data_IF_786420056505
#
_entry.id   IF_786420056505
#
_cell.length_a   1.000
_cell.length_b   1.000
_cell.length_c   1.000
_cell.angle_alpha   90.00
_cell.angle_beta   90.00
_cell.angle_gamma   90.00
#
_symmetry.space_group_name_H-M   'P 1'
#
loop_
_entity.id
_entity.type
_entity.pdbx_description
1 polymer ?
#
# COMPACT_ATOMS: atom_id res chain seq x y z
N UNK A 1 1.56 -8.43 -17.65
CA UNK A 1 3.21 -9.30 -18.56
C UNK A 1 4.10 -7.75 -17.69
N UNK A 2 3.81 -6.91 -17.77
CA UNK A 2 4.82 -5.22 -17.76
C UNK A 2 5.13 -5.07 -16.18
N UNK A 3 4.34 -5.01 -15.10
CA UNK A 3 4.73 -5.00 -13.97
C UNK A 3 5.56 -5.72 -13.39
N UNK A 4 5.61 -7.51 -13.52
CA UNK A 4 6.64 -8.17 -12.81
C UNK A 4 8.48 -7.50 -12.92
N UNK A 5 8.53 -6.69 -13.75
CA UNK A 5 9.75 -6.24 -13.70
C UNK A 5 9.83 -4.91 -13.06
N UNK A 6 9.07 -4.04 -12.26
CA UNK A 6 9.22 -3.29 -11.47
C UNK A 6 9.08 -3.68 -9.54
N UNK A 7 8.90 -5.15 -9.90
CA UNK A 7 8.95 -5.45 -8.36
C UNK A 7 10.37 -6.70 -8.11
N UNK A 8 10.63 -7.28 -9.39
CA UNK A 8 12.05 -7.75 -9.61
C UNK A 8 13.32 -7.38 -10.04
N UNK A 9 13.25 -5.89 -10.78
CA UNK A 9 14.30 -5.37 -10.65
C UNK A 9 15.18 -5.08 -9.64
N UNK A 10 14.99 -4.48 -8.32
CA UNK A 10 15.10 -4.42 -6.76
C UNK A 10 16.84 -5.79 -6.46
N UNK A 11 16.10 -6.48 -7.27
CA UNK A 11 17.25 -8.04 -6.77
C UNK A 11 18.07 -8.49 -7.37
N UNK A 12 18.98 -7.80 -8.84
CA UNK A 12 19.78 -8.29 -9.15
C UNK A 12 20.80 -7.24 -10.01
N UNK A 13 20.50 -5.48 -10.23
CA UNK A 13 21.53 -4.92 -10.53
C UNK A 13 22.14 -4.18 -9.17
N UNK A 14 23.26 -4.87 -8.73
CA UNK A 14 24.54 -4.58 -8.31
C UNK A 14 25.20 -3.31 -8.59
N UNK A 15 24.97 -2.82 -9.88
CA UNK A 15 25.86 -1.80 -10.51
C UNK A 15 24.96 -0.82 -10.94
N UNK A 16 24.54 -0.36 -10.11
CA UNK A 16 23.81 1.29 -9.84
C UNK A 16 23.05 2.38 -8.73
N UNK A 17 24.37 3.09 -8.39
CA UNK A 17 24.24 4.09 -7.80
C UNK A 17 22.68 4.58 -7.15
N UNK A 18 22.41 3.93 -5.95
CA UNK A 18 21.40 4.61 -5.16
C UNK A 18 20.57 5.31 -4.80
N UNK A 19 19.37 5.54 -6.38
CA UNK A 19 18.50 6.24 -6.34
C UNK A 19 17.36 5.86 -6.98
N UNK A 20 17.05 4.23 -6.66
CA UNK A 20 15.98 3.86 -7.59
C UNK A 20 14.75 3.45 -6.88
N UNK A 21 14.34 3.78 -5.92
CA UNK A 21 13.35 3.92 -4.88
C UNK A 21 13.11 5.37 -4.17
N UNK A 22 12.98 6.07 -4.91
CA UNK A 22 12.86 8.21 -4.34
C UNK A 22 11.16 7.58 -4.27
N UNK A 23 10.59 7.05 -3.55
CA UNK A 23 8.69 7.87 -3.22
C UNK A 23 8.91 9.38 -3.39
N UNK A 24 10.27 9.78 -2.81
CA UNK A 24 9.79 11.45 -3.25
C UNK A 24 10.23 12.07 -4.17
N UNK A 25 10.66 11.62 -4.64
CA UNK A 25 10.82 12.62 -6.41
C UNK A 25 9.40 12.09 -7.20
N UNK A 26 9.63 10.96 -7.31
CA UNK A 26 8.09 10.85 -8.33
C UNK A 26 6.74 11.31 -7.72
N UNK A 27 6.85 11.57 -6.08
CA UNK A 27 5.25 11.98 -5.89
C UNK A 27 5.39 13.45 -5.97
N UNK A 28 6.89 14.28 -5.86
CA UNK A 28 6.96 15.98 -6.65
C UNK A 28 6.22 15.99 -7.93
N UNK A 29 7.00 14.93 -8.74
CA UNK A 29 6.25 14.97 -10.58
C UNK A 29 4.74 14.79 -10.68
N UNK A 30 4.26 14.27 -9.53
CA UNK A 30 2.69 13.60 -9.98
C UNK A 30 1.94 14.75 -8.90
N UNK A 31 2.61 15.68 -8.09
CA UNK A 31 2.05 16.54 -7.18
C UNK A 31 2.08 18.24 -8.34
N UNK A 32 2.81 18.07 -8.65
CA UNK A 32 3.11 19.01 -10.08
C UNK A 32 2.34 19.36 -10.99
N UNK A 33 1.97 17.53 -11.90
CA UNK A 33 1.02 17.47 -12.19
C UNK A 33 -0.55 18.20 -12.01
N UNK A 34 -0.99 17.59 -10.65
CA UNK A 34 -1.92 17.62 -10.46
C UNK A 34 -2.53 19.34 -9.66
N UNK A 35 -1.44 19.92 -9.40
CA UNK A 35 -1.41 21.42 -9.39
C UNK A 35 -2.24 22.16 -10.41
N UNK A 36 -1.64 21.56 -11.80
CA UNK A 36 -1.68 22.47 -12.56
C UNK A 36 -2.84 21.61 -13.53
N UNK A 37 -3.42 20.57 -13.15
CA UNK A 37 -4.60 20.09 -13.67
C UNK A 37 -5.83 20.50 -12.57
N UNK A 38 -5.23 20.76 -11.38
CA UNK A 38 -6.26 21.20 -10.54
C UNK A 38 -6.41 22.73 -10.65
N UNK A 39 -5.37 23.70 -10.87
CA UNK A 39 -5.70 24.76 -10.88
C UNK A 39 -5.38 25.85 -9.22
N UNK A 40 -4.13 25.00 -8.78
CA UNK A 40 -3.67 24.82 -7.54
C UNK A 40 -3.05 26.20 -7.23
N UNK A 41 -2.93 26.89 -6.07
CA UNK A 41 -1.83 27.92 -5.46
C UNK A 41 -0.77 27.09 -5.14
N UNK A 42 0.27 27.64 -4.86
CA UNK A 42 1.37 26.90 -4.91
C UNK A 42 1.77 26.53 -3.15
N UNK A 43 1.37 27.33 -2.70
CA UNK A 43 1.29 26.61 -1.12
C UNK A 43 -0.29 25.41 -0.81
N UNK A 44 -1.20 25.84 -1.70
CA UNK A 44 -2.29 24.93 -1.47
C UNK A 44 -2.19 23.37 -1.03
N UNK A 45 -2.96 22.55 -0.58
CA UNK A 45 -2.87 21.25 -0.60
C UNK A 45 -3.32 20.76 -1.50
N UNK A 46 -2.23 19.82 -2.10
CA UNK A 46 -3.39 18.76 -3.40
C UNK A 46 -3.79 17.81 -3.15
N UNK A 47 -4.02 17.34 -1.71
CA UNK A 47 -4.85 16.14 -1.16
C UNK A 47 -6.29 16.23 -1.66
N UNK A 48 -7.04 17.33 -1.57
CA UNK A 48 -8.06 17.39 -2.04
C UNK A 48 -8.44 17.69 -3.81
N UNK A 49 -7.49 17.85 -4.28
CA UNK A 49 -7.63 17.80 -5.74
C UNK A 49 -7.17 15.98 -6.05
N UNK A 50 -6.31 15.92 -5.33
CA UNK A 50 -6.11 13.95 -5.54
C UNK A 50 -7.75 13.60 -5.67
N UNK A 51 -8.61 13.45 -4.45
CA UNK A 51 -9.57 12.94 -4.34
C UNK A 51 -10.60 13.80 -5.45
N UNK A 52 -11.06 14.62 -5.76
CA UNK A 52 -11.58 15.17 -6.72
C UNK A 52 -11.57 15.12 -8.51
N UNK A 53 -10.17 15.02 -8.67
CA UNK A 53 -9.72 14.40 -9.73
C UNK A 53 -9.69 12.55 -9.65
N UNK A 54 -9.99 11.85 -8.67
CA UNK A 54 -10.21 10.68 -8.81
C UNK A 54 -8.33 9.86 -9.34
N UNK A 55 -8.13 10.65 -8.83
CA UNK A 55 -6.32 10.02 -8.75
C UNK A 55 -5.53 9.24 -7.59
N UNK A 56 -4.94 8.11 -7.93
CA UNK A 56 -4.56 7.20 -6.78
C UNK A 56 -2.49 8.37 -6.60
N UNK A 57 -2.54 8.75 -5.06
CA UNK A 57 -1.33 8.79 -4.86
C UNK A 57 -0.22 7.88 -5.46
N UNK A 58 1.25 8.32 -5.51
CA UNK A 58 2.49 6.77 -5.69
C UNK A 58 2.05 6.00 -4.78
N UNK A 59 2.02 6.53 -3.21
CA UNK A 59 2.07 5.64 -1.94
C UNK A 59 0.77 5.03 -2.31
N UNK A 60 -0.19 5.01 -2.44
CA UNK A 60 -1.73 4.76 -2.80
C UNK A 60 -1.55 3.55 -3.70
N UNK A 61 -0.68 3.88 -4.78
CA UNK A 61 -0.82 2.93 -5.83
C UNK A 61 0.29 1.40 -5.81
N UNK A 62 1.07 1.97 -4.22
CA UNK A 62 2.46 0.97 -4.07
C UNK A 62 0.99 0.40 -2.94
N UNK A 63 0.15 0.70 -2.49
CA UNK A 63 -0.53 -0.39 -0.91
C UNK A 63 -1.28 -1.00 -1.79
N UNK A 64 -2.04 -0.52 -2.91
CA UNK A 64 -3.18 -1.25 -3.65
C UNK A 64 -2.12 -2.26 -4.27
N UNK A 65 -1.42 -2.31 -5.02
CA UNK A 65 -0.44 -3.10 -5.84
C UNK A 65 0.23 -4.25 -4.38
N UNK A 66 0.95 -3.94 -2.93
CA UNK A 66 1.92 -4.76 -2.47
C UNK A 66 0.21 -5.70 -1.98
N UNK A 67 -0.69 -5.22 -1.23
CA UNK A 67 -1.56 -5.57 -0.13
C UNK A 67 -2.25 -6.29 -1.28
N UNK A 68 -2.89 -6.10 -2.44
CA UNK A 68 -3.30 -7.29 -3.82
C UNK A 68 -2.93 -8.32 -3.90
N UNK A 69 -1.27 -8.32 -3.93
CA UNK A 69 -0.36 -9.39 -4.60
C UNK A 69 -0.21 -9.99 -3.38
N UNK A 70 -0.15 -9.63 -1.54
CA UNK A 70 -0.19 -10.78 -0.94
C UNK A 70 -1.50 -11.37 -0.99
N UNK A 71 -2.78 -10.70 -1.57
CA UNK A 71 -4.34 -11.27 -0.77
C UNK A 71 -4.67 -12.38 -1.96
N UNK A 72 -3.91 -11.86 -2.91
CA UNK A 72 -4.52 -12.48 -4.69
C UNK A 72 -3.33 -13.53 -5.29
N UNK A 73 -2.46 -13.09 -5.45
CA UNK A 73 -0.79 -13.94 -6.02
C UNK A 73 -0.58 -14.88 -5.24
N UNK A 74 -0.71 -14.40 -3.30
CA UNK A 74 -0.12 -15.06 -2.43
C UNK A 74 -0.65 -15.74 -1.23
N UNK A 75 -2.06 -16.39 -1.66
CA UNK A 75 -2.52 -16.76 -0.22
C UNK A 75 -2.34 -17.66 0.48
N UNK A 76 -1.14 -17.88 0.09
CA UNK A 76 -0.30 -19.05 1.17
C UNK A 76 1.03 -18.85 2.00
N UNK A 77 2.09 -17.80 1.19
CA UNK A 77 2.96 -17.17 2.23
C UNK A 77 2.98 -16.91 3.41
N UNK A 78 1.83 -16.63 3.99
CA UNK A 78 1.90 -15.81 5.24
C UNK A 78 0.77 -17.16 6.02
N UNK A 79 1.07 -17.41 7.01
CA UNK A 79 0.14 -18.29 7.32
C UNK A 79 -1.13 -16.77 8.48
N UNK A 80 -2.44 -17.25 8.42
CA UNK A 80 -3.36 -16.54 9.02
C UNK A 80 -3.93 -16.87 10.60
N UNK A 81 -4.00 -16.06 11.64
CA UNK A 81 -4.57 -15.85 12.47
C UNK A 81 -5.73 -17.75 12.81
N UNK A 82 -6.16 -17.60 12.07
CA UNK A 82 -7.53 -18.87 11.88
C UNK A 82 -6.73 -19.96 11.37
N UNK A 83 -5.37 -19.99 11.16
CA UNK A 83 -4.71 -21.52 10.99
C UNK A 83 -4.12 -22.06 12.27
N UNK A 84 -4.09 -21.16 13.37
CA UNK A 84 -3.40 -21.59 14.74
C UNK A 84 -4.36 -21.18 15.43
N UNK A 85 -5.54 -21.02 15.63
CA UNK A 85 -6.68 -20.84 16.44
C UNK A 85 -8.15 -21.54 16.08
N UNK A 86 -8.63 -22.73 16.46
CA UNK A 86 -10.04 -23.34 16.15
C UNK A 86 -11.26 -22.29 16.90
N UNK A 87 -11.07 -20.95 16.83
CA UNK A 87 -11.64 -20.40 17.43
C UNK A 87 -11.77 -19.15 16.82
N UNK A 88 -12.78 -18.52 16.46
CA UNK A 88 -13.08 -16.93 15.61
C UNK A 88 -12.02 -15.78 17.19
N UNK A 89 -11.01 -15.44 16.57
CA UNK A 89 -10.13 -14.49 17.07
C UNK A 89 -10.32 -13.35 16.23
N UNK A 90 -10.89 -11.80 17.02
CA UNK A 90 -10.51 -10.50 16.14
C UNK A 90 -9.96 -10.13 14.90
N UNK A 91 -8.49 -10.36 15.12
CA UNK A 91 -7.33 -10.69 14.01
C UNK A 91 -7.32 -11.82 13.56
N UNK A 92 -8.05 -12.79 13.50
CA UNK A 92 -8.35 -14.14 12.94
C UNK A 92 -7.76 -14.31 11.25
N UNK A 93 -8.63 -12.75 10.72
CA UNK A 93 -8.03 -12.68 8.99
C UNK A 93 -6.65 -12.09 9.05
N UNK A 94 -6.00 -11.57 10.07
CA UNK A 94 -4.89 -10.86 10.00
C UNK A 94 -3.80 -12.43 9.67
N UNK A 95 -2.43 -11.23 8.79
CA UNK A 95 -1.61 -12.58 8.76
C UNK A 95 -0.23 -12.67 10.00
N UNK A 96 -0.06 -13.53 10.09
CA UNK A 96 1.02 -13.98 11.08
C UNK A 96 2.66 -13.43 10.54
N UNK A 97 2.94 -12.22 10.85
CA UNK A 97 4.08 -11.98 10.37
C UNK A 97 5.42 -12.58 11.38
N UNK A 98 5.89 -13.60 10.79
CA UNK A 98 7.05 -14.23 11.10
C UNK A 98 8.31 -12.86 11.67
N UNK A 99 8.58 -13.35 12.72
CA UNK A 99 9.49 -12.83 13.92
C UNK A 99 10.94 -12.90 12.62
N UNK A 100 11.40 -11.46 12.66
CA UNK A 100 13.00 -11.17 11.58
C UNK A 100 14.03 -10.64 12.72
N UNK A 101 15.19 -10.52 12.35
CA UNK A 101 15.95 -9.53 12.75
C UNK A 101 16.70 -8.64 11.59
N UNK A 102 16.53 -9.13 10.48
CA UNK A 102 17.39 -8.31 9.39
C UNK A 102 15.94 -7.35 8.66
N UNK A 103 16.35 -6.14 8.72
CA UNK A 103 15.47 -5.16 8.11
C UNK A 103 15.33 -5.07 6.35
N UNK A 104 16.49 -6.10 5.77
CA UNK A 104 15.83 -6.77 4.37
C UNK A 104 14.43 -7.18 4.44
N UNK A 105 14.31 -7.68 5.44
CA UNK A 105 12.91 -8.48 5.78
C UNK A 105 11.80 -8.14 5.51
N UNK A 106 12.05 -6.96 6.22
CA UNK A 106 10.97 -6.18 6.40
C UNK A 106 10.65 -5.44 4.76
N UNK A 107 11.51 -5.32 3.70
CA UNK A 107 11.28 -4.75 2.57
C UNK A 107 10.85 -5.24 1.89
N UNK A 108 10.85 -6.66 1.88
CA UNK A 108 10.45 -8.16 1.05
C UNK A 108 8.62 -7.67 0.76
N UNK A 109 8.13 -7.21 -0.44
CA UNK A 109 6.77 -7.01 -0.39
C UNK A 109 5.82 -8.49 0.06
N UNK A 110 6.13 -9.64 0.12
CA UNK A 110 5.40 -10.48 1.14
C UNK A 110 5.14 -9.94 2.25
N UNK A 111 6.24 -9.47 3.18
CA UNK A 111 6.37 -8.91 4.34
C UNK A 111 5.49 -7.55 4.25
N UNK A 112 5.96 -6.42 4.14
CA UNK A 112 5.30 -5.29 3.66
C UNK A 112 4.01 -5.32 3.69
N UNK A 113 3.54 -6.26 2.34
CA UNK A 113 2.33 -6.38 2.14
C UNK A 113 1.23 -6.96 3.35
N UNK A 114 1.59 -8.22 3.56
CA UNK A 114 1.38 -8.34 4.86
C UNK A 114 0.85 -7.35 6.04
N UNK A 115 1.78 -6.83 6.27
CA UNK A 115 1.54 -5.65 7.29
C UNK A 115 0.85 -4.52 6.67
N UNK A 116 0.91 -4.14 5.89
CA UNK A 116 -0.52 -3.26 5.24
C UNK A 116 -1.75 -3.82 5.41
N UNK A 117 -2.16 -5.42 5.13
CA UNK A 117 -3.45 -6.06 4.62
C UNK A 117 -3.64 -5.93 6.41
N UNK A 118 -2.87 -6.23 7.37
CA UNK A 118 -3.17 -5.95 9.14
C UNK A 118 -3.86 -4.85 9.54
N UNK A 119 -3.19 -3.65 8.75
CA UNK A 119 -3.54 -2.49 8.94
C UNK A 119 -5.05 -1.89 8.11
N UNK A 120 -5.59 -2.81 7.46
CA UNK A 120 -6.38 -2.79 6.39
C UNK A 120 -7.92 -2.70 7.43
N UNK A 121 -8.99 -1.76 6.92
CA UNK A 121 -10.01 -1.81 7.53
C UNK A 121 -10.70 -2.90 7.40
N UNK A 122 -11.53 -3.74 8.64
CA UNK A 122 -12.05 -4.64 8.66
C UNK A 122 -13.50 -4.87 7.23
N UNK A 123 -13.71 -3.89 7.18
CA UNK A 123 -14.84 -3.65 5.66
C UNK A 123 -14.02 -4.06 4.44
N UNK A 124 -12.77 -4.04 4.12
CA UNK A 124 -12.28 -4.36 3.15
C UNK A 124 -11.77 -6.16 3.23
N UNK A 125 -10.85 -6.49 4.44
CA UNK A 125 -11.21 -7.70 4.88
C UNK A 125 -12.10 -8.90 4.50
N UNK A 126 -12.95 -8.41 4.34
CA UNK A 126 -14.25 -9.05 4.16
C UNK A 126 -14.97 -9.06 2.74
N UNK A 127 -14.03 -8.25 1.70
CA UNK A 127 -15.00 -8.46 0.51
C UNK A 127 -14.25 -9.40 -0.15
N UNK A 128 -15.10 -9.58 -1.03
CA UNK A 128 -14.42 -11.22 -2.31
C UNK A 128 -13.74 -10.75 -3.29
N UNK A 129 -12.70 -12.00 -3.14
CA UNK A 129 -11.22 -11.68 -3.65
C UNK A 129 -11.33 -10.55 -5.00
N UNK A 130 -12.69 -10.89 -5.36
CA UNK A 130 -12.85 -9.93 -7.38
C UNK A 130 -13.02 -8.70 -7.06
N UNK A 131 -13.57 -8.15 -6.06
CA UNK A 131 -13.45 -6.91 -5.89
C UNK A 131 -13.11 -6.29 -4.84
N UNK A 132 -11.97 -7.12 -4.45
CA UNK A 132 -10.91 -6.63 -3.30
C UNK A 132 -10.29 -5.32 -3.71
N UNK A 133 -9.83 -5.07 -5.16
CA UNK A 133 -9.16 -4.36 -5.60
C UNK A 133 -9.82 -3.20 -6.19
N UNK A 134 -11.32 -3.13 -6.27
CA UNK A 134 -11.86 -2.42 -6.94
C UNK A 134 -12.42 -1.79 -4.94
N UNK A 135 -12.95 -1.88 -4.60
CA UNK A 135 -12.82 -1.57 -3.20
C UNK A 135 -11.55 -1.17 -2.10
N UNK A 136 -10.65 -1.58 -2.21
CA UNK A 136 -9.43 -1.08 -1.79
C UNK A 136 -8.74 0.74 -2.71
N UNK A 137 -9.17 0.28 -3.64
CA UNK A 137 -8.67 1.34 -4.62
C UNK A 137 -9.84 2.65 -4.61
N UNK A 138 -10.97 2.34 -4.18
CA UNK A 138 -12.08 3.30 -3.81
C UNK A 138 -11.83 4.35 -2.32
N UNK A 139 -11.46 3.15 -1.49
CA UNK A 139 -11.06 3.62 0.03
C UNK A 139 -9.87 4.34 -0.19
N UNK A 140 -8.78 4.06 -0.74
CA UNK A 140 -7.47 4.21 -1.09
C UNK A 140 -7.46 6.16 -1.77
N UNK A 141 -8.60 5.99 -3.00
CA UNK A 141 -8.70 7.13 -3.51
C UNK A 141 -9.86 8.49 -2.92
N UNK A 142 -10.40 8.23 -1.53
CA UNK A 142 -10.75 8.81 -0.86
C UNK A 142 -9.37 9.82 0.66
N UNK A 143 -8.74 8.59 0.76
CA UNK A 143 -7.56 8.85 1.68
C UNK A 143 -6.28 9.00 1.00
N UNK A 144 -5.88 10.12 0.61
CA UNK A 144 -4.64 10.12 -0.34
C UNK A 144 -3.54 10.09 0.42
N UNK A 145 -2.87 8.98 0.76
CA UNK A 145 -1.76 9.02 1.80
C UNK A 145 -0.18 9.36 0.75
N UNK A 146 0.69 10.01 1.53
CA UNK A 146 1.40 10.86 1.05
C UNK A 146 2.97 9.76 1.80
N UNK A 147 2.80 9.31 3.04
CA UNK A 147 3.68 8.16 3.27
C UNK A 147 3.23 6.81 3.48
N UNK A 148 3.69 5.65 3.84
CA UNK A 148 3.77 4.29 4.02
C UNK A 148 3.07 4.91 5.75
N UNK A 149 3.86 5.31 6.05
CA UNK A 149 3.65 5.53 8.09
C UNK A 149 2.29 5.97 7.97
N UNK A 150 1.88 7.15 7.52
CA UNK A 150 0.38 7.63 7.49
C UNK A 150 -0.51 6.75 7.22
N UNK A 151 -0.26 5.87 6.39
CA UNK A 151 -0.97 4.67 6.29
C UNK A 151 -1.01 4.04 7.42
N UNK A 152 -0.20 3.15 7.89
CA UNK A 152 0.29 2.80 8.92
C UNK A 152 -0.52 3.59 10.33
N UNK A 153 -0.57 4.18 10.51
CA UNK A 153 -1.34 4.77 11.67
C UNK A 153 -2.87 5.79 11.61
N UNK A 154 -3.47 5.12 10.01
CA UNK A 154 -4.57 5.79 9.70
C UNK A 154 -5.69 5.84 10.82
N UNK A 155 -5.17 4.50 11.63
CA UNK A 155 -6.17 4.56 12.77
C UNK A 155 -6.42 5.59 13.33
N UNK A 156 -5.32 5.96 13.82
CA UNK A 156 -5.26 6.95 14.97
C UNK A 156 -5.42 8.59 14.83
N UNK A 157 -5.85 9.13 13.51
CA UNK A 157 -5.94 10.40 12.61
C UNK A 157 -7.32 10.80 12.75
N UNK A 158 -7.18 11.90 13.32
CA UNK A 158 -8.89 12.63 13.32
C UNK A 158 -9.29 12.97 11.41
N UNK A 159 -8.20 13.00 11.10
CA UNK A 159 -8.05 14.15 9.93
C UNK A 159 -8.64 13.74 8.32
N UNK A 160 -8.75 12.02 8.73
CA UNK A 160 -9.83 11.14 7.87
C UNK A 160 -11.02 10.53 7.15
#
# INVERSE_FOLDING_TARGET
>A
AYFSLFILYPLWDSSFNNNFWQPATHTFETKKAIRILGNLQPRESCRDAFKHLKILTVIGLYILETVTYVHIKTPGIAERGEQFHHYNTRRATDYCLPVHRLRSTEHKPSYIGAKMWNCLPEMLKKVDQQQFARHSKTWLLNRPFYSIEEFMSWQTQPDF
#
